data_IF_161676172123
#
_entry.id   IF_161676172123
#
_cell.length_a   1.000
_cell.length_b   1.000
_cell.length_c   1.000
_cell.angle_alpha   90.00
_cell.angle_beta   90.00
_cell.angle_gamma   90.00
#
_symmetry.space_group_name_H-M   'P 1'
#
loop_
_entity.id
_entity.type
_entity.pdbx_description
1 polymer ?
#
# COMPACT_ATOMS: atom_id res chain seq x y z
N UNK A 1 4.08 12.38 4.99
CA UNK A 1 3.38 12.08 6.27
C UNK A 1 3.53 12.42 7.24
N UNK A 2 2.56 13.14 7.85
CA UNK A 2 2.27 14.02 9.07
C UNK A 2 1.91 12.92 10.26
N UNK A 3 2.49 12.65 11.19
CA UNK A 3 1.77 11.96 12.51
C UNK A 3 1.84 12.67 13.56
N UNK A 4 1.22 13.96 13.76
CA UNK A 4 0.93 14.97 14.30
C UNK A 4 2.40 15.23 15.42
N UNK A 5 3.16 15.42 14.72
CA UNK A 5 4.33 15.61 16.22
C UNK A 5 4.30 14.40 16.85
N UNK A 6 4.02 13.29 16.67
CA UNK A 6 4.54 11.93 17.66
C UNK A 6 5.20 11.32 16.74
N UNK A 7 6.44 10.76 17.28
CA UNK A 7 7.07 9.60 16.77
C UNK A 7 6.71 8.64 17.00
N UNK A 8 6.27 7.68 15.75
CA UNK A 8 5.64 6.31 15.60
C UNK A 8 6.55 5.25 14.97
N UNK A 9 6.26 4.35 15.79
CA UNK A 9 7.18 3.09 15.42
C UNK A 9 6.35 2.29 14.68
N UNK A 10 6.28 1.88 13.14
CA UNK A 10 5.76 1.03 12.58
C UNK A 10 6.98 0.10 11.96
N UNK A 11 6.83 -1.76 12.29
CA UNK A 11 7.50 -2.37 11.37
C UNK A 11 6.37 -2.93 9.84
N UNK A 12 7.53 -3.65 9.12
CA UNK A 12 6.72 -4.12 8.00
C UNK A 12 5.82 -5.23 8.38
N UNK A 13 5.90 -5.55 9.38
CA UNK A 13 4.78 -6.88 10.22
C UNK A 13 3.66 -6.08 10.31
N UNK A 14 3.99 -4.89 11.00
CA UNK A 14 2.23 -4.14 11.35
C UNK A 14 1.70 -3.28 10.29
N UNK A 15 2.33 -3.52 9.26
CA UNK A 15 1.86 -2.81 8.09
C UNK A 15 1.26 -3.72 7.13
N UNK A 16 1.51 -4.97 7.32
CA UNK A 16 1.08 -6.16 6.62
C UNK A 16 -0.21 -6.50 6.71
N UNK A 17 -0.69 -5.86 8.35
CA UNK A 17 -2.12 -5.97 8.74
C UNK A 17 -2.83 -5.30 8.77
N UNK A 18 -2.52 -4.21 8.19
CA UNK A 18 -3.04 -3.43 7.96
C UNK A 18 -4.37 -3.23 6.56
N UNK A 19 -4.92 -3.20 6.35
CA UNK A 19 -5.94 -2.89 5.43
C UNK A 19 -5.40 -1.32 4.44
N UNK A 20 -4.97 -1.38 3.11
CA UNK A 20 -5.00 -0.45 2.48
C UNK A 20 -6.34 0.03 1.79
N UNK A 21 -6.81 1.44 1.74
CA UNK A 21 -8.27 1.77 1.71
C UNK A 21 -7.51 2.98 0.56
N UNK A 22 -8.25 3.52 -0.59
CA UNK A 22 -8.50 4.68 -1.10
C UNK A 22 -9.33 5.55 -0.74
N UNK A 23 -8.56 6.57 -0.24
CA UNK A 23 -9.91 7.83 -0.17
C UNK A 23 -10.53 8.59 -0.80
N UNK A 24 -10.05 8.27 -2.00
CA UNK A 24 -11.11 8.94 -3.45
C UNK A 24 -12.12 8.44 -3.56
N UNK A 25 -11.97 6.91 -3.87
CA UNK A 25 -13.27 6.33 -4.20
C UNK A 25 -13.80 4.61 -3.78
N UNK A 26 -13.53 4.69 -2.09
CA UNK A 26 -13.28 3.74 -0.79
C UNK A 26 -13.12 2.36 -1.61
N UNK A 27 -12.34 2.32 -2.33
CA UNK A 27 -11.44 1.28 -3.20
C UNK A 27 -10.86 0.36 -2.53
N UNK A 28 -11.31 -0.22 -1.59
CA UNK A 28 -10.09 -1.37 -0.64
C UNK A 28 -8.96 -2.54 -1.82
N UNK A 29 -7.91 -2.05 -1.67
CA UNK A 29 -6.53 -2.67 -2.51
C UNK A 29 -6.62 -3.68 -1.54
N UNK A 30 -6.50 -4.04 -0.67
CA UNK A 30 -6.06 -5.40 0.24
C UNK A 30 -5.18 -4.79 1.29
N UNK A 31 -4.03 -6.01 1.38
CA UNK A 31 -2.83 -6.11 2.09
C UNK A 31 -1.79 -5.92 1.70
N UNK A 32 -0.88 -5.37 2.08
CA UNK A 32 0.99 -5.22 2.20
C UNK A 32 1.56 -6.26 1.91
N UNK A 33 1.90 -6.73 0.91
CA UNK A 33 2.78 -7.88 0.61
C UNK A 33 4.02 -8.09 0.34
N UNK A 34 4.65 -6.54 0.12
CA UNK A 34 5.88 -5.85 -0.35
C UNK A 34 6.24 -4.24 -0.24
N UNK A 35 7.45 -4.26 -0.29
CA UNK A 35 7.87 -2.81 -0.03
C UNK A 35 8.62 -2.33 -1.24
N UNK A 36 8.76 -1.12 -2.12
CA UNK A 36 10.01 -0.58 -2.43
C UNK A 36 10.24 0.35 -1.90
N UNK A 37 11.82 -0.01 -1.97
CA UNK A 37 13.03 0.48 -1.35
C UNK A 37 13.85 1.49 -2.39
N UNK A 38 14.27 2.77 -2.44
CA UNK A 38 14.96 2.98 -2.62
C UNK A 38 16.72 3.16 -1.94
N UNK A 39 17.43 2.23 -2.52
CA UNK A 39 18.80 1.50 -2.00
C UNK A 39 19.81 2.85 -1.83
N UNK A 40 19.78 3.76 -2.62
CA UNK A 40 20.32 4.66 -2.51
C UNK A 40 20.48 5.71 -1.36
N UNK A 41 19.06 6.18 -1.19
CA UNK A 41 18.78 6.79 0.07
C UNK A 41 18.77 5.92 1.44
N UNK A 42 18.19 4.97 1.31
CA UNK A 42 17.39 4.27 2.53
C UNK A 42 15.93 4.26 2.42
N UNK A 43 15.56 4.72 1.20
CA UNK A 43 13.94 5.24 2.06
C UNK A 43 12.83 4.36 1.38
N UNK A 44 11.96 4.24 1.78
CA UNK A 44 10.46 3.26 1.32
C UNK A 44 9.76 4.21 -0.11
N UNK A 45 9.29 3.52 -1.20
CA UNK A 45 9.10 4.57 -1.97
C UNK A 45 7.81 3.74 -2.86
N UNK A 46 7.22 3.00 -2.38
CA UNK A 46 6.06 2.22 -2.74
C UNK A 46 5.98 1.28 -1.44
N UNK A 47 4.46 1.18 -1.86
CA UNK A 47 4.20 -0.46 -0.78
C UNK A 47 3.12 -0.78 -2.28
N UNK A 48 3.55 -2.25 -2.10
CA UNK A 48 2.96 -3.15 -2.99
C UNK A 48 2.24 -4.19 -2.91
N UNK A 49 0.49 -4.27 -3.24
CA UNK A 49 -0.37 -4.87 -2.89
C UNK A 49 -0.68 -6.05 -3.92
N UNK A 50 -0.71 -7.05 -3.63
CA UNK A 50 -1.19 -8.40 -4.54
C UNK A 50 -3.12 -7.86 -5.26
N UNK A 51 -2.88 -7.74 -6.55
CA UNK A 51 -4.80 -7.59 -6.71
C UNK A 51 -5.05 -8.88 -6.69
N UNK A 52 -6.33 -9.33 -5.98
CA UNK A 52 -7.25 -10.28 -6.16
C UNK A 52 -7.62 -10.62 -7.41
N UNK A 53 -8.04 -11.78 -7.37
CA UNK A 53 -8.68 -12.36 -8.28
C UNK A 53 -10.50 -11.98 -8.24
N UNK A 54 -11.39 -11.99 -9.32
CA UNK A 54 -12.43 -11.64 -9.37
C UNK A 54 -13.09 -12.14 -8.44
N UNK A 55 -13.41 -13.42 -8.16
CA UNK A 55 -13.48 -14.45 -6.56
C UNK A 55 -12.91 -13.99 -5.41
N UNK A 56 -12.26 -13.25 -5.57
CA UNK A 56 -11.16 -13.00 -4.40
C UNK A 56 -10.73 -14.11 -3.31
N UNK A 57 -10.71 -15.23 -3.73
CA UNK A 57 -9.91 -16.85 -3.46
C UNK A 57 -8.15 -16.33 -3.59
N UNK A 58 -8.34 -15.86 -5.01
CA UNK A 58 -6.44 -16.80 -5.36
C UNK A 58 -6.29 -14.88 -5.37
N UNK A 59 -4.80 -14.44 -5.61
CA UNK A 59 -4.44 -13.86 -6.22
C UNK A 59 -3.69 -13.43 -7.56
N UNK A 60 -4.05 -12.25 -7.82
CA UNK A 60 -3.13 -12.52 -9.28
C UNK A 60 -1.82 -12.71 -9.28
N UNK A 61 -0.79 -13.66 -10.25
CA UNK A 61 0.26 -13.79 -10.40
C UNK A 61 0.85 -13.01 -11.19
N UNK A 62 0.24 -12.20 -11.84
CA UNK A 62 0.67 -11.14 -13.19
C UNK A 62 0.67 -9.76 -13.18
N UNK A 63 -0.06 -9.15 -11.53
CA UNK A 63 -0.66 -7.69 -11.65
C UNK A 63 -0.69 -7.49 -10.01
N UNK A 64 -0.43 -6.54 -9.49
CA UNK A 64 -0.18 -5.99 -8.25
C UNK A 64 0.03 -4.34 -8.40
N UNK A 65 -0.46 -3.51 -7.08
CA UNK A 65 -1.00 -2.07 -7.11
C UNK A 65 0.25 -1.88 -6.66
N UNK A 66 1.28 -0.80 -7.20
CA UNK A 66 2.16 -0.12 -6.64
C UNK A 66 2.12 1.14 -6.19
N UNK A 67 1.87 1.51 -4.77
CA UNK A 67 1.58 2.68 -4.60
C UNK A 67 2.21 3.68 -3.88
N UNK A 68 2.76 4.70 -4.59
CA UNK A 68 3.83 5.28 -3.80
C UNK A 68 3.64 5.80 -2.33
N UNK A 69 4.98 6.07 -1.36
CA UNK A 69 4.45 5.94 -0.22
C UNK A 69 3.94 7.34 -0.17
N UNK A 70 4.17 8.33 -0.94
CA UNK A 70 4.19 9.61 -0.78
C UNK A 70 2.34 10.29 -1.02
N UNK A 71 2.03 9.29 -1.25
CA UNK A 71 0.49 8.98 -1.56
C UNK A 71 -0.19 8.78 -0.19
N UNK A 72 0.54 7.92 0.82
CA UNK A 72 -0.25 7.59 1.77
C UNK A 72 -0.73 8.94 2.47
N UNK A 73 -2.14 8.96 2.56
CA UNK A 73 -2.43 10.07 3.82
C UNK A 73 -2.53 10.04 5.47
N UNK A 74 -2.60 8.57 5.91
CA UNK A 74 -3.01 8.28 7.07
C UNK A 74 -2.34 6.72 7.27
N UNK A 75 -1.38 6.32 7.60
CA UNK A 75 -1.20 5.11 8.80
C UNK A 75 -2.45 4.95 9.75
N UNK A 76 -3.33 4.03 10.10
CA UNK A 76 -3.76 3.83 11.22
C UNK A 76 -4.24 2.77 11.84
N UNK A 77 -4.66 2.22 13.39
CA UNK A 77 -4.56 1.18 13.63
C UNK A 77 -4.25 -0.08 13.24
N UNK A 78 -5.06 -0.02 11.99
CA UNK A 78 -6.31 -1.03 11.27
C UNK A 78 -6.84 -0.95 9.91
N UNK A 79 -5.79 0.47 9.71
CA UNK A 79 -5.88 0.39 8.14
C UNK A 79 -4.97 1.78 7.70
N UNK A 80 -4.92 1.91 6.34
CA UNK A 80 -3.90 2.63 5.85
C UNK A 80 -4.55 3.47 4.64
N UNK A 81 -5.10 4.86 4.66
CA UNK A 81 -5.58 5.26 3.82
C UNK A 81 -5.08 6.14 3.11
N UNK A 82 -4.68 5.84 1.66
CA UNK A 82 -3.94 6.22 0.30
C UNK A 82 -5.19 7.18 -1.16
N UNK A 83 -4.44 8.22 -1.47
CA UNK A 83 -5.34 8.93 -2.00
C UNK A 83 -4.44 9.00 -3.46
N UNK A 84 -5.08 7.75 -4.27
CA UNK A 84 -4.55 7.46 -5.81
C UNK A 84 -5.46 6.94 -6.65
N UNK A 85 -5.22 7.23 -7.74
CA UNK A 85 -5.79 6.84 -8.86
C UNK A 85 -6.07 4.97 -9.25
N UNK A 86 -6.80 4.42 -9.24
CA UNK A 86 -6.43 3.07 -8.40
C UNK A 86 -6.08 2.39 -9.95
N UNK A 87 -6.78 3.04 -10.99
CA UNK A 87 -6.18 2.10 -12.26
C UNK A 87 -4.50 2.93 -12.68
N UNK A 88 -3.88 3.45 -12.25
CA UNK A 88 -2.55 3.90 -12.42
C UNK A 88 -1.86 3.58 -11.60
N UNK A 89 -2.84 2.88 -10.63
CA UNK A 89 -1.22 2.28 -10.10
C UNK A 89 -1.22 0.76 -9.99
N UNK A 90 -2.41 0.11 -10.98
CA UNK A 90 -2.07 -0.97 -11.47
C UNK A 90 -1.41 -1.04 -11.94
N UNK A 91 -0.35 -2.55 -11.76
CA UNK A 91 1.11 -2.70 -12.96
C UNK A 91 1.32 -4.21 -13.35
N UNK A 92 1.59 -4.49 -14.29
CA UNK A 92 1.96 -5.84 -14.31
C UNK A 92 3.27 -6.32 -13.47
N UNK A 93 3.54 -7.43 -13.25
CA UNK A 93 4.37 -7.79 -12.90
C UNK A 93 5.30 -8.83 -13.44
N UNK A 94 6.54 -8.22 -13.49
CA UNK A 94 7.61 -8.90 -14.51
C UNK A 94 8.23 -10.50 -13.87
#
# INVERSE_FOLDING_TARGET
INFGGVRVMETFCDLKQKEVINVCDGFRFGYVNNLGIDTCCGKITDLIVPVQSKNGIFYSKDKEYVIPWEKICRIGKDIILVEVNTAEVCRKVD
#
